data_IF_917011835822
#
_entry.id   IF_917011835822
#
_cell.length_a   1.000
_cell.length_b   1.000
_cell.length_c   1.000
_cell.angle_alpha   90.00
_cell.angle_beta   90.00
_cell.angle_gamma   90.00
#
_symmetry.space_group_name_H-M   'P 1'
#
loop_
_entity.id
_entity.type
_entity.pdbx_description
1 polymer ?
#
# COMPACT_ATOMS: atom_id res chain seq x y z
N UNK A 1 -11.69 -22.11 38.73
CA UNK A 1 -10.74 -23.18 37.74
C UNK A 1 -9.44 -21.83 37.29
N UNK A 2 -8.54 -21.79 37.75
CA UNK A 2 -7.95 -20.24 37.32
C UNK A 2 -6.72 -21.46 36.43
N UNK A 3 -7.56 -21.02 34.97
CA UNK A 3 -6.60 -21.57 33.89
C UNK A 3 -5.07 -20.78 33.62
N UNK A 4 -4.43 -21.53 34.30
CA UNK A 4 -2.62 -20.54 34.28
C UNK A 4 -2.62 -20.23 32.79
N UNK A 5 -2.67 -18.96 32.54
CA UNK A 5 -1.59 -18.40 31.38
C UNK A 5 0.01 -19.10 31.86
N UNK A 6 0.68 -20.21 30.66
CA UNK A 6 1.38 -20.53 30.81
C UNK A 6 2.53 -19.54 30.33
N UNK A 7 3.48 -19.76 30.95
CA UNK A 7 4.53 -18.66 30.79
C UNK A 7 5.08 -18.16 29.22
N UNK A 8 4.98 -19.83 28.44
CA UNK A 8 4.87 -19.54 27.19
C UNK A 8 4.12 -18.37 26.54
N UNK A 9 2.88 -18.27 26.76
CA UNK A 9 2.05 -16.93 26.22
C UNK A 9 2.08 -16.05 26.69
N UNK A 10 2.86 -15.35 27.71
CA UNK A 10 3.45 -14.36 27.92
C UNK A 10 4.87 -13.93 27.02
N UNK A 11 5.41 -14.82 26.72
CA UNK A 11 6.31 -14.41 25.72
C UNK A 11 5.84 -14.22 24.14
N UNK A 12 4.78 -15.04 24.10
CA UNK A 12 4.20 -14.64 22.68
C UNK A 12 3.82 -13.49 22.74
N UNK A 13 3.32 -12.91 23.93
CA UNK A 13 2.53 -11.65 23.38
C UNK A 13 3.72 -10.48 23.71
N UNK A 14 5.17 -10.51 24.36
CA UNK A 14 5.62 -9.44 24.09
C UNK A 14 6.31 -9.52 22.89
N UNK A 15 6.45 -10.72 22.34
CA UNK A 15 7.08 -11.16 20.61
C UNK A 15 6.05 -9.78 19.32
N UNK A 16 4.67 -10.22 19.77
CA UNK A 16 3.79 -10.18 18.83
C UNK A 16 3.42 -8.30 19.21
N UNK A 17 3.68 -8.05 20.72
CA UNK A 17 3.80 -6.54 20.96
C UNK A 17 4.89 -5.99 20.15
N UNK A 18 6.24 -6.48 20.58
CA UNK A 18 7.77 -5.84 19.90
C UNK A 18 7.53 -5.77 18.17
N UNK A 19 6.73 -6.42 17.60
CA UNK A 19 6.71 -6.74 16.15
C UNK A 19 5.27 -5.75 16.06
N UNK A 20 4.81 -5.35 16.90
CA UNK A 20 3.40 -4.52 15.96
C UNK A 20 4.21 -2.95 16.61
N UNK A 21 5.05 -2.58 17.42
CA UNK A 21 5.65 -1.48 17.50
C UNK A 21 6.52 -1.21 16.57
N UNK A 22 7.51 -2.33 15.88
CA UNK A 22 8.25 -1.51 15.17
C UNK A 22 7.65 -1.97 13.92
N UNK A 23 6.25 -2.24 13.76
CA UNK A 23 5.75 -2.20 12.24
C UNK A 23 5.14 -0.53 12.29
N UNK A 24 4.71 0.02 13.24
CA UNK A 24 3.92 1.00 13.19
C UNK A 24 5.03 1.90 13.20
N UNK A 25 6.02 1.86 13.89
CA UNK A 25 7.36 2.81 13.73
C UNK A 25 7.95 2.65 12.22
N UNK A 26 8.04 1.58 11.37
CA UNK A 26 7.85 1.54 10.29
C UNK A 26 7.44 2.16 9.10
N UNK A 27 6.12 2.10 9.49
CA UNK A 27 4.84 3.08 8.63
C UNK A 27 4.99 4.54 8.85
N UNK A 28 4.88 4.42 10.26
CA UNK A 28 5.28 5.66 10.43
C UNK A 28 6.26 6.64 9.66
N UNK A 29 7.95 5.93 9.85
CA UNK A 29 8.74 6.68 9.09
C UNK A 29 8.79 6.88 7.27
N UNK A 30 8.02 5.77 6.93
CA UNK A 30 7.63 5.55 5.43
C UNK A 30 6.33 7.17 5.42
N UNK A 31 5.58 6.75 6.29
CA UNK A 31 4.34 8.01 5.76
C UNK A 31 4.47 9.36 5.83
N UNK A 32 5.42 9.45 6.92
CA UNK A 32 6.28 11.48 6.73
C UNK A 32 7.34 11.08 5.59
N UNK A 33 8.16 10.10 5.01
CA UNK A 33 8.92 10.48 4.25
C UNK A 33 8.21 10.82 2.62
N UNK A 34 6.56 9.48 2.82
CA UNK A 34 5.97 9.86 1.45
C UNK A 34 5.02 11.40 1.22
N UNK A 35 5.04 12.11 2.56
CA UNK A 35 4.21 13.46 2.70
C UNK A 35 5.04 14.53 2.30
N UNK A 36 6.84 14.24 2.57
CA UNK A 36 8.16 15.02 1.92
C UNK A 36 7.61 15.07 0.69
N UNK A 37 7.95 13.69 -0.07
CA UNK A 37 8.24 13.54 -1.45
C UNK A 37 6.90 13.79 -2.33
N UNK A 38 5.44 14.08 -1.67
CA UNK A 38 4.11 14.24 -2.21
C UNK A 38 4.69 15.67 -2.56
N UNK A 39 4.83 16.50 -1.53
CA UNK A 39 5.44 18.58 -1.38
C UNK A 39 6.02 18.74 -1.90
N UNK A 40 7.21 18.03 -2.12
CA UNK A 40 8.20 18.21 -3.72
C UNK A 40 7.48 17.86 -5.09
N UNK A 41 6.80 17.17 -5.31
CA UNK A 41 6.37 16.67 -6.36
C UNK A 41 5.42 17.76 -6.84
N UNK A 42 4.29 18.26 -5.84
CA UNK A 42 3.79 19.71 -5.72
C UNK A 42 4.23 20.35 -5.76
N UNK A 43 5.64 20.64 -5.88
CA UNK A 43 6.03 22.35 -5.77
C UNK A 43 6.63 22.11 -7.05
N UNK A 44 7.67 21.09 -7.23
CA UNK A 44 7.86 20.82 -9.10
C UNK A 44 6.95 21.16 -10.02
N UNK A 45 5.50 20.95 -9.69
CA UNK A 45 4.46 20.73 -10.72
C UNK A 45 4.38 22.39 -10.84
N UNK A 46 3.93 23.17 -9.61
CA UNK A 46 3.79 24.33 -9.18
C UNK A 46 5.07 25.41 -10.51
N UNK A 47 6.23 24.95 -9.96
CA UNK A 47 7.12 25.63 -10.71
C UNK A 47 7.34 25.61 -11.92
N UNK A 48 6.86 24.54 -12.63
CA UNK A 48 6.45 24.05 -14.03
C UNK A 48 5.36 24.72 -14.79
N UNK A 49 4.38 24.81 -13.91
CA UNK A 49 3.43 25.50 -14.44
C UNK A 49 3.37 27.23 -14.75
N UNK A 50 4.13 27.90 -13.14
CA UNK A 50 4.76 29.34 -13.53
C UNK A 50 5.82 29.72 -14.38
N UNK A 51 6.07 28.09 -15.36
CA UNK A 51 7.28 28.84 -15.74
C UNK A 51 6.93 29.25 -17.11
N UNK A 52 7.47 30.65 -17.80
CA UNK A 52 7.01 31.40 -19.19
C UNK A 52 6.74 30.48 -20.04
N UNK A 53 5.94 30.56 -21.13
CA UNK A 53 6.14 30.63 -22.75
C UNK A 53 7.44 30.71 -22.76
N UNK A 54 8.44 29.90 -23.69
CA UNK A 54 9.64 30.49 -24.14
C UNK A 54 11.36 30.31 -23.40
N UNK A 55 10.72 29.79 -22.25
CA UNK A 55 12.17 29.51 -21.15
C UNK A 55 12.28 27.77 -21.47
N UNK A 56 12.56 27.40 -23.03
CA UNK A 56 13.21 26.44 -23.35
C UNK A 56 13.98 25.48 -22.64
N UNK A 57 15.06 26.07 -22.22
CA UNK A 57 16.22 25.14 -21.38
C UNK A 57 15.20 24.67 -19.69
N UNK A 58 15.14 26.00 -19.25
CA UNK A 58 14.86 26.26 -17.87
C UNK A 58 13.41 24.85 -17.91
N UNK A 59 12.28 24.78 -18.52
CA UNK A 59 11.37 24.32 -18.73
C UNK A 59 11.60 22.82 -18.40
N UNK A 60 12.52 22.00 -19.60
CA UNK A 60 12.73 20.79 -19.67
C UNK A 60 14.03 20.67 -18.29
N UNK A 61 14.32 21.36 -17.73
CA UNK A 61 15.19 21.11 -16.60
C UNK A 61 14.07 20.99 -15.77
N UNK A 62 12.91 21.75 -15.51
CA UNK A 62 11.63 21.83 -14.67
C UNK A 62 11.14 20.80 -15.20
N UNK A 63 10.61 20.01 -16.01
CA UNK A 63 10.45 18.77 -16.46
C UNK A 63 10.98 17.31 -15.84
N UNK A 64 12.30 17.42 -16.26
CA UNK A 64 13.04 16.55 -15.47
C UNK A 64 13.02 16.59 -13.91
N UNK A 65 12.56 17.52 -13.12
CA UNK A 65 12.72 17.50 -11.90
C UNK A 65 11.30 17.33 -11.43
N UNK A 66 10.44 17.74 -11.96
CA UNK A 66 8.88 17.55 -11.94
C UNK A 66 8.80 15.60 -12.15
N UNK A 67 9.46 15.24 -13.13
CA UNK A 67 9.18 13.52 -13.30
C UNK A 67 9.96 12.88 -12.10
N UNK A 68 11.40 13.54 -11.75
CA UNK A 68 11.91 12.89 -11.01
C UNK A 68 11.21 12.92 -8.86
N UNK A 69 10.73 14.06 -9.20
CA UNK A 69 9.92 14.36 -7.48
C UNK A 69 8.51 13.19 -7.44
N UNK A 70 7.82 13.18 -8.80
CA UNK A 70 6.70 11.98 -8.86
C UNK A 70 6.96 10.48 -8.97
N UNK A 71 8.66 10.10 -9.55
CA UNK A 71 8.73 9.02 -9.25
C UNK A 71 9.21 8.66 -7.80
N UNK A 72 9.50 9.59 -7.29
CA UNK A 72 10.11 9.27 -5.84
C UNK A 72 8.71 9.00 -4.77
N UNK A 73 8.22 10.00 -4.88
CA UNK A 73 6.36 10.07 -4.17
C UNK A 73 5.61 8.34 -4.43
N UNK A 74 5.61 8.24 -5.88
CA UNK A 74 5.14 7.00 -6.24
C UNK A 74 5.98 5.75 -5.51
N UNK A 75 7.03 6.24 -5.68
CA UNK A 75 7.83 4.71 -4.46
C UNK A 75 7.27 4.40 -3.44
N UNK A 76 7.22 5.91 -2.80
CA UNK A 76 6.98 5.81 -1.29
C UNK A 76 5.45 5.54 -1.19
N UNK A 77 4.59 6.24 -2.05
CA UNK A 77 3.46 5.54 -1.90
C UNK A 77 3.08 4.45 -1.92
N UNK A 78 3.49 3.45 -2.72
CA UNK A 78 4.29 1.96 -2.74
C UNK A 78 4.38 1.22 -1.55
N UNK A 79 5.55 1.64 -1.21
CA UNK A 79 6.09 1.07 -0.19
C UNK A 79 4.87 1.33 1.62
N UNK A 80 4.05 2.51 0.92
CA UNK A 80 3.15 2.66 2.19
C UNK A 80 1.98 1.64 2.11
N UNK A 81 1.62 1.48 0.86
CA UNK A 81 1.10 -0.09 0.80
C UNK A 81 1.04 -1.15 0.59
N UNK A 82 2.24 -1.63 0.73
CA UNK A 82 2.86 -3.05 1.14
C UNK A 82 2.99 -2.92 2.38
N UNK A 83 3.28 -1.71 3.15
CA UNK A 83 3.38 -2.30 4.66
C UNK A 83 1.85 -2.12 4.93
N UNK A 84 0.50 -1.82 4.40
CA UNK A 84 -0.92 -1.61 4.89
C UNK A 84 -1.05 -3.43 4.89
N UNK A 85 -0.50 -3.70 3.23
CA UNK A 85 -0.80 -4.88 3.11
C UNK A 85 -0.52 -5.63 4.22
N UNK A 86 0.83 -6.06 4.25
CA UNK A 86 1.12 -6.52 5.52
C UNK A 86 0.73 -6.13 6.95
N UNK A 87 0.12 -5.67 7.49
CA UNK A 87 -0.96 -5.01 8.12
C UNK A 87 -2.54 -5.84 8.14
N UNK A 88 -2.94 -6.11 7.12
CA UNK A 88 -3.99 -6.96 6.72
C UNK A 88 -5.14 -5.38 5.82
N UNK A 89 -4.48 -4.38 5.93
CA UNK A 89 -5.24 -3.51 5.08
C UNK A 89 -5.23 -3.11 4.03
N UNK A 90 -5.99 -3.62 3.06
CA UNK A 90 -5.85 -4.18 1.59
C UNK A 90 -6.46 -2.95 0.72
N UNK A 91 -7.78 -1.86 1.53
CA UNK A 91 -7.88 -0.98 0.28
C UNK A 91 -6.79 0.63 -0.30
N UNK A 92 -6.66 -0.25 -1.02
CA UNK A 92 -5.23 1.26 -1.30
C UNK A 92 -6.04 2.01 -2.09
N UNK A 93 -7.01 2.02 -2.88
CA UNK A 93 -7.82 3.03 -3.47
C UNK A 93 -8.04 4.36 -2.29
N UNK A 94 -8.55 3.86 -1.39
CA UNK A 94 -8.53 5.17 0.13
C UNK A 94 -6.81 5.57 0.13
N UNK A 95 -5.97 5.36 0.31
CA UNK A 95 -4.64 5.84 -0.33
C UNK A 95 -4.36 6.62 -1.19
N UNK A 96 -4.28 6.26 -2.24
CA UNK A 96 -4.16 7.30 -3.69
C UNK A 96 -5.66 8.26 -3.99
N UNK A 97 -6.76 8.11 -2.81
CA UNK A 97 -8.03 9.50 -2.38
C UNK A 97 -7.32 10.03 -1.96
N UNK A 98 -7.13 9.83 -0.26
CA UNK A 98 -6.91 10.76 0.78
C UNK A 98 -5.02 11.41 0.46
N UNK A 99 -4.06 10.72 -0.16
CA UNK A 99 -3.15 11.60 -0.80
C UNK A 99 -2.80 11.69 -2.25
N UNK A 100 -3.83 12.72 -2.84
CA UNK A 100 -3.66 12.70 -4.84
C UNK A 100 -2.18 13.04 -4.87
N UNK A 101 -0.99 12.99 -6.16
CA UNK A 101 -0.57 13.36 -6.80
C UNK A 101 -0.53 14.11 -7.88
N UNK A 102 0.39 15.01 -8.37
CA UNK A 102 0.11 15.62 -9.42
C UNK A 102 -0.73 15.03 -10.92
N UNK A 103 -1.28 15.60 -11.25
CA UNK A 103 -1.32 14.66 -13.19
C UNK A 103 -1.07 15.54 -14.01
N UNK A 104 -0.21 14.62 -14.34
CA UNK A 104 0.80 14.81 -15.57
C UNK A 104 0.58 14.12 -17.18
N UNK A 105 -0.07 15.21 -18.05
CA UNK A 105 -0.68 14.37 -19.00
C UNK A 105 0.17 13.03 -19.87
N UNK A 106 0.21 12.47 -20.39
CA UNK A 106 1.35 11.47 -20.93
C UNK A 106 2.20 11.07 -19.90
N UNK A 107 2.01 10.65 -19.03
CA UNK A 107 2.76 10.06 -17.90
C UNK A 107 2.22 8.53 -17.78
N UNK A 108 3.09 7.94 -18.01
CA UNK A 108 2.56 6.27 -17.78
C UNK A 108 2.48 6.45 -16.09
N UNK A 109 1.38 6.35 -15.17
CA UNK A 109 1.83 5.81 -13.96
C UNK A 109 2.63 5.08 -13.55
N UNK A 110 3.33 4.73 -12.35
CA UNK A 110 4.19 3.98 -11.99
C UNK A 110 4.04 2.49 -11.85
N UNK A 111 5.35 1.95 -11.68
CA UNK A 111 4.58 -0.23 -11.40
C UNK A 111 4.02 -0.05 -10.72
N UNK A 112 3.05 -0.75 -10.41
CA UNK A 112 2.15 -0.94 -9.18
C UNK A 112 1.17 0.26 -8.63
N UNK A 113 0.86 1.36 -9.46
CA UNK A 113 -0.12 2.27 -9.07
C UNK A 113 -1.24 1.15 -9.13
N UNK A 114 -1.85 1.83 -7.92
CA UNK A 114 -3.38 0.74 -7.56
C UNK A 114 -4.13 1.79 -8.71
N UNK A 115 -4.82 2.76 -8.82
CA UNK A 115 -5.00 3.32 -10.10
C UNK A 115 -5.24 2.60 -11.54
N UNK A 116 -4.08 2.00 -11.67
CA UNK A 116 -3.53 0.99 -13.01
C UNK A 116 -4.35 0.02 -13.06
N UNK A 117 -5.02 -1.05 -13.58
CA UNK A 117 -5.49 -1.82 -14.48
C UNK A 117 -4.44 -3.22 -14.07
N UNK A 118 -4.51 -3.53 -13.10
CA UNK A 118 -3.49 -4.78 -12.16
C UNK A 118 -3.50 -5.65 -13.73
N UNK A 119 -2.47 -5.64 -14.51
CA UNK A 119 -1.64 -6.80 -15.08
C UNK A 119 -1.35 -7.46 -14.14
N UNK A 120 -1.50 -8.84 -13.97
CA UNK A 120 -1.61 -9.80 -13.43
C UNK A 120 -0.23 -9.67 -13.54
N UNK A 121 0.89 -9.51 -11.81
CA UNK A 121 2.15 -9.86 -12.57
C UNK A 121 1.94 -11.55 -11.83
N UNK A 122 3.31 -11.57 -13.12
CA UNK A 122 3.40 -13.14 -13.41
C UNK A 122 4.14 -13.95 -11.94
N UNK A 123 3.78 -13.53 -10.76
CA UNK A 123 4.56 -14.14 -9.51
C UNK A 123 2.81 -13.88 -9.05
N UNK A 124 2.08 -14.84 -8.37
CA UNK A 124 1.02 -14.60 -7.72
C UNK A 124 0.99 -14.60 -6.08
N UNK A 125 0.20 -14.09 -5.02
CA UNK A 125 0.03 -14.16 -4.36
C UNK A 125 -1.48 -14.12 -3.97
N UNK A 126 -2.16 -14.36 -4.84
CA UNK A 126 -3.88 -14.95 -4.63
C UNK A 126 -3.98 -16.11 -3.71
N UNK A 127 -3.45 -15.98 -2.36
CA UNK A 127 -4.45 -17.15 -1.77
C UNK A 127 -5.50 -17.22 -1.80
N UNK A 128 -6.10 -17.94 -2.62
CA UNK A 128 -7.54 -18.31 -2.14
C UNK A 128 -8.26 -17.89 -0.73
N UNK A 129 -9.28 -17.21 -0.55
CA UNK A 129 -9.97 -17.41 0.47
C UNK A 129 -10.98 -18.76 0.38
N UNK A 130 -10.35 -19.84 0.70
CA UNK A 130 -11.95 -21.39 0.73
C UNK A 130 -12.88 -20.80 1.80
N UNK A 131 -13.66 -20.14 1.07
CA UNK A 131 -15.28 -19.91 1.87
C UNK A 131 -15.57 -21.48 2.48
N UNK A 132 -15.52 -21.79 3.81
CA UNK A 132 -16.35 -22.51 4.63
C UNK A 132 -17.29 -23.08 4.68
N UNK A 133 -17.94 -23.30 3.85
CA UNK A 133 -19.35 -23.99 3.12
C UNK A 133 -20.07 -24.94 4.30
N UNK A 134 -20.63 -24.56 4.90
CA UNK A 134 -21.51 -25.23 6.53
C UNK A 134 -22.30 -25.71 5.02
N UNK A 135 -23.11 -27.24 5.67
CA UNK A 135 -24.08 -27.71 4.86
C UNK A 135 -23.63 -28.84 4.65
N UNK A 136 -24.01 -29.81 5.69
CA UNK A 136 -25.44 -30.37 5.83
C UNK A 136 -25.71 -31.44 5.35
N UNK A 137 -25.48 -32.79 5.95
CA UNK A 137 -26.46 -33.81 5.04
C UNK A 137 -26.85 -34.77 6.54
N UNK A 138 -27.84 -34.53 6.29
CA UNK A 138 -29.06 -36.27 7.75
C UNK A 138 -28.35 -37.26 7.92
N UNK A 139 -28.32 -37.61 8.68
CA UNK A 139 -28.41 -39.25 9.40
C UNK A 139 -30.00 -39.77 8.63
N UNK A 140 -29.85 -40.97 7.78
CA UNK A 140 -31.02 -41.59 7.66
C UNK A 140 -30.73 -43.10 8.54
N UNK A 141 -30.92 -43.56 9.20
CA UNK A 141 -31.59 -45.17 9.70
C UNK A 141 -32.26 -45.68 8.39
N UNK A 142 -31.55 -47.50 8.42
CA UNK A 142 -32.42 -48.70 8.04
C UNK A 142 -31.36 -49.66 8.13
N UNK A 143 -31.86 -50.67 8.53
CA UNK A 143 -32.84 -51.40 9.21
C UNK A 143 -33.14 -52.23 8.10
N UNK A 144 -32.12 -54.25 8.55
CA UNK A 144 -32.65 -55.17 8.06
C UNK A 144 -33.40 -55.19 6.91
N UNK A 145 -33.05 -56.68 6.25
CA UNK A 145 -33.73 -57.92 6.21
C UNK A 145 -32.41 -59.41 6.21
#
# INVERSE_FOLDING_TARGET
MQEGRTPEGFLQLKVERDIAEEMANTLGRIGREFARRREEAWRAFQALGACPAGAGERRAALERDLQAALDHAERYRYFLIVQREAMGLRDHAEVARKFPLPEVPGRTPAPGDPASPRVAWPGGFSRALRRKSAGGWTGTDRGSS
#
